data_IF_488003927669
#
_entry.id   IF_488003927669
#
_cell.length_a   1.000
_cell.length_b   1.000
_cell.length_c   1.000
_cell.angle_alpha   90.00
_cell.angle_beta   90.00
_cell.angle_gamma   90.00
#
_symmetry.space_group_name_H-M   'P 1'
#
loop_
_entity.id
_entity.type
_entity.pdbx_description
1 polymer ?
#
# COMPACT_ATOMS: atom_id res chain seq x y z
N UNK A 1 12.90 -16.50 28.11
CA UNK A 1 12.68 -15.23 27.36
C UNK A 1 10.76 -15.20 28.07
N UNK A 2 10.21 -14.04 28.75
CA UNK A 2 9.08 -14.10 29.13
C UNK A 2 8.17 -13.47 27.64
N UNK A 3 7.01 -14.07 27.34
CA UNK A 3 6.35 -13.70 26.16
C UNK A 3 5.38 -12.60 27.29
N UNK A 4 5.24 -11.88 26.79
CA UNK A 4 4.30 -10.71 27.26
C UNK A 4 2.94 -11.35 27.20
N UNK A 5 1.98 -11.34 28.22
CA UNK A 5 0.58 -12.43 27.42
C UNK A 5 -0.25 -11.10 26.85
N UNK A 6 -0.03 -11.66 25.63
CA UNK A 6 -1.43 -11.15 24.66
C UNK A 6 -2.60 -10.65 25.32
N UNK A 7 -3.09 -9.39 25.02
CA UNK A 7 -4.10 -9.07 26.16
C UNK A 7 -5.33 -9.07 25.60
N UNK A 8 -5.40 -9.30 24.20
CA UNK A 8 -6.24 -9.75 23.15
C UNK A 8 -6.44 -10.75 22.20
N UNK A 9 -6.46 -12.15 22.86
CA UNK A 9 -6.61 -13.15 22.16
C UNK A 9 -8.36 -13.72 21.60
N UNK A 10 -8.19 -14.27 20.69
CA UNK A 10 -10.11 -14.78 20.40
C UNK A 10 -9.60 -16.46 21.02
N UNK A 11 -10.69 -16.84 21.73
CA UNK A 11 -10.30 -18.15 21.69
C UNK A 11 -10.34 -19.22 20.67
N UNK A 12 -10.49 -18.73 19.69
CA UNK A 12 -10.90 -19.54 17.80
C UNK A 12 -9.73 -18.57 17.57
N UNK A 13 -8.77 -18.91 16.19
CA UNK A 13 -8.36 -18.43 15.06
C UNK A 13 -9.18 -17.73 13.98
N UNK A 14 -9.16 -16.61 13.59
CA UNK A 14 -9.76 -15.89 12.58
C UNK A 14 -9.07 -16.26 11.07
N UNK A 15 -10.21 -16.76 10.59
CA UNK A 15 -9.32 -16.32 8.68
C UNK A 15 -9.77 -15.11 7.88
N UNK A 16 -8.81 -14.50 7.77
CA UNK A 16 -9.02 -13.52 6.53
C UNK A 16 -8.03 -13.21 5.13
N UNK A 17 -9.07 -12.71 3.81
CA UNK A 17 -8.39 -12.68 2.95
C UNK A 17 -8.18 -11.49 2.49
N UNK A 18 -7.03 -10.91 2.37
CA UNK A 18 -6.68 -9.54 1.82
C UNK A 18 -6.13 -9.44 0.67
N UNK A 19 -6.25 -8.60 -0.66
CA UNK A 19 -5.40 -8.58 -1.73
C UNK A 19 -4.63 -7.44 -1.91
N UNK A 20 -3.57 -7.67 -2.48
CA UNK A 20 -2.14 -6.87 -2.71
C UNK A 20 -2.32 -6.30 -4.26
N UNK A 21 -2.47 -5.40 -4.47
CA UNK A 21 -1.95 -5.09 -6.19
C UNK A 21 -1.14 -4.33 -6.54
N UNK A 22 -0.60 -4.85 -7.23
CA UNK A 22 1.29 -4.14 -7.71
C UNK A 22 1.52 -4.99 -9.26
N UNK A 23 2.25 -4.32 -9.96
CA UNK A 23 2.30 -5.00 -11.43
C UNK A 23 3.90 -5.24 -11.25
N UNK A 24 4.01 -6.46 -10.13
CA UNK A 24 5.47 -7.41 -9.97
C UNK A 24 6.02 -7.72 -11.24
N UNK A 25 5.45 -7.87 -12.25
CA UNK A 25 6.37 -8.30 -13.70
C UNK A 25 6.88 -9.76 -13.42
N UNK A 26 8.05 -10.04 -13.49
CA UNK A 26 8.91 -11.34 -13.36
C UNK A 26 9.17 -11.68 -11.93
N UNK A 27 8.78 -10.46 -10.99
CA UNK A 27 8.65 -10.86 -9.48
C UNK A 27 7.41 -11.66 -8.93
N UNK A 28 6.97 -11.66 -7.67
CA UNK A 28 5.94 -12.15 -6.82
C UNK A 28 5.77 -11.46 -5.72
N UNK A 29 4.40 -11.58 -5.34
CA UNK A 29 4.43 -10.65 -4.12
C UNK A 29 4.09 -11.65 -2.90
N UNK A 30 4.72 -11.87 -1.93
CA UNK A 30 4.48 -12.53 -0.52
C UNK A 30 4.36 -11.49 0.64
N UNK A 31 3.46 -11.79 1.43
CA UNK A 31 3.35 -11.14 3.00
C UNK A 31 4.32 -11.56 4.10
N UNK A 32 4.70 -10.35 4.81
CA UNK A 32 5.07 -11.15 5.85
C UNK A 32 4.13 -10.83 6.99
N UNK A 33 4.92 -11.02 8.56
CA UNK A 33 3.67 -10.93 9.42
C UNK A 33 3.93 -10.71 10.75
N UNK A 34 3.75 -9.93 11.73
CA UNK A 34 3.90 -9.73 12.89
C UNK A 34 4.12 -11.30 13.53
N UNK A 35 3.53 -12.22 13.00
CA UNK A 35 3.46 -13.75 14.04
C UNK A 35 4.87 -14.22 13.06
N UNK A 36 5.75 -13.90 12.58
CA UNK A 36 6.77 -14.30 11.76
C UNK A 36 7.22 -13.54 10.62
N UNK A 37 8.06 -12.17 11.24
CA UNK A 37 8.84 -11.56 9.65
C UNK A 37 9.60 -12.32 8.78
N UNK A 38 10.16 -13.18 9.22
CA UNK A 38 11.14 -14.28 8.56
C UNK A 38 10.19 -15.18 7.52
N UNK A 39 9.08 -15.49 7.87
CA UNK A 39 8.19 -16.68 7.42
C UNK A 39 7.83 -15.77 5.77
N UNK A 40 7.69 -16.27 4.16
CA UNK A 40 6.79 -15.57 3.61
C UNK A 40 5.14 -16.57 3.40
N UNK A 41 4.43 -15.79 3.60
CA UNK A 41 3.01 -15.86 3.66
C UNK A 41 2.76 -15.78 1.45
N UNK A 42 2.57 -17.10 1.08
CA UNK A 42 2.44 -17.41 -0.34
C UNK A 42 1.06 -16.69 -0.50
N UNK A 43 0.95 -15.86 -1.55
CA UNK A 43 -0.39 -15.95 -2.04
C UNK A 43 -1.00 -17.18 -2.21
N UNK A 44 -2.94 -17.23 -2.37
CA UNK A 44 -3.91 -18.37 -2.57
C UNK A 44 -4.29 -18.22 -3.96
N UNK A 45 -3.93 -17.43 -4.05
CA UNK A 45 -4.28 -17.02 -6.33
C UNK A 45 -3.51 -15.42 -6.45
N UNK A 46 -3.49 -15.72 -7.86
CA UNK A 46 -2.95 -14.28 -8.25
C UNK A 46 -4.14 -14.22 -9.76
N UNK A 47 -4.19 -13.20 -9.88
CA UNK A 47 -4.70 -12.71 -11.14
C UNK A 47 -4.15 -13.17 -12.13
N UNK A 48 -4.95 -13.35 -13.76
CA UNK A 48 -4.68 -13.88 -14.77
C UNK A 48 -3.34 -12.43 -15.62
N UNK A 49 -3.67 -11.43 -15.22
CA UNK A 49 -2.15 -10.31 -15.41
C UNK A 49 -1.65 -10.46 -14.75
N UNK A 50 -1.34 -10.62 -13.56
CA UNK A 50 -0.41 -11.00 -12.69
C UNK A 50 -0.12 -10.10 -11.45
N UNK A 51 -1.48 -8.83 -11.13
CA UNK A 51 -1.52 -7.68 -11.10
C UNK A 51 -1.83 -7.85 -9.52
N UNK A 52 -2.95 -8.54 -9.31
CA UNK A 52 -3.66 -8.58 -8.03
C UNK A 52 -3.29 -10.09 -7.41
N UNK A 53 -2.34 -10.32 -6.08
CA UNK A 53 -1.87 -10.87 -5.19
C UNK A 53 -3.24 -11.48 -3.93
N UNK A 54 -3.90 -12.57 -4.28
CA UNK A 54 -4.54 -12.61 -2.83
C UNK A 54 -4.41 -13.73 -1.93
N UNK A 55 -4.53 -13.19 -0.37
CA UNK A 55 -3.80 -14.15 0.57
C UNK A 55 -4.92 -14.46 1.48
N UNK A 56 -4.68 -15.40 2.02
CA UNK A 56 -5.31 -16.07 3.35
C UNK A 56 -4.50 -15.89 4.76
N UNK A 57 -4.68 -15.08 5.48
CA UNK A 57 -4.26 -15.31 6.78
C UNK A 57 -5.07 -15.79 7.78
N UNK A 58 -3.93 -16.09 8.96
CA UNK A 58 -4.83 -16.80 10.45
C UNK A 58 -4.00 -16.25 11.79
N UNK A 59 -5.17 -15.65 12.31
CA UNK A 59 -4.91 -15.32 13.74
C UNK A 59 -5.48 -15.30 15.26
N UNK A 60 -5.25 -15.74 15.79
CA UNK A 60 -5.86 -15.70 17.18
C UNK A 60 -6.29 -14.45 17.92
N UNK A 61 -5.35 -13.34 17.50
CA UNK A 61 -5.83 -11.96 17.56
C UNK A 61 -6.35 -11.04 16.95
N UNK A 62 -7.36 -9.90 17.30
CA UNK A 62 -8.36 -9.39 16.48
C UNK A 62 -7.51 -8.51 15.64
N UNK A 63 -6.19 -8.42 15.19
CA UNK A 63 -5.58 -8.12 14.51
C UNK A 63 -4.10 -7.85 14.21
N UNK A 64 -3.89 -8.07 12.93
CA UNK A 64 -2.81 -8.72 12.32
C UNK A 64 -1.66 -7.39 11.74
N UNK A 65 -0.67 -6.93 11.71
CA UNK A 65 0.29 -6.26 11.28
C UNK A 65 1.21 -6.98 10.47
N UNK A 66 1.01 -6.61 8.82
CA UNK A 66 1.68 -7.30 8.03
C UNK A 66 2.08 -6.19 6.96
N UNK A 67 3.23 -6.64 5.71
CA UNK A 67 3.90 -6.21 5.30
C UNK A 67 3.96 -6.80 4.00
N UNK A 68 3.53 -6.05 2.46
CA UNK A 68 4.31 -6.76 1.42
C UNK A 68 5.78 -7.25 1.02
N UNK A 69 5.96 -7.98 0.40
CA UNK A 69 7.56 -8.33 0.00
C UNK A 69 7.39 -8.33 -1.37
N UNK A 70 7.97 -7.87 -2.06
CA UNK A 70 8.99 -8.42 -3.77
C UNK A 70 10.16 -8.96 -3.90
N UNK A 71 9.73 -10.54 -4.44
CA UNK A 71 10.72 -11.49 -4.49
C UNK A 71 11.08 -11.19 -6.01
N UNK A 72 12.38 -11.01 -6.24
CA UNK A 72 12.66 -10.64 -7.80
C UNK A 72 14.29 -11.32 -7.53
N UNK A 73 14.57 -12.06 -8.75
CA UNK A 73 16.18 -12.81 -9.09
C UNK A 73 16.97 -13.07 -7.42
N UNK A 74 16.28 -13.54 -6.65
CA UNK A 74 16.62 -14.13 -5.22
C UNK A 74 17.00 -13.18 -4.16
N UNK A 75 16.63 -11.79 -4.26
CA UNK A 75 16.12 -10.64 -3.37
C UNK A 75 14.82 -10.28 -3.04
N UNK A 76 14.56 -10.73 -1.62
CA UNK A 76 13.20 -10.03 -1.28
C UNK A 76 13.65 -8.68 -0.52
N UNK A 77 12.47 -7.57 -1.25
CA UNK A 77 12.50 -6.51 -0.87
C UNK A 77 11.31 -5.87 -0.19
N UNK A 78 11.37 -5.45 0.88
CA UNK A 78 10.03 -4.91 1.96
C UNK A 78 9.33 -3.53 0.99
N UNK A 79 8.00 -3.48 1.16
CA UNK A 79 7.18 -2.31 0.93
C UNK A 79 7.71 -1.44 1.33
N UNK A 80 7.98 -0.09 0.95
CA UNK A 80 8.21 1.17 1.80
C UNK A 80 6.91 1.51 2.49
N UNK A 81 7.02 2.51 3.48
CA UNK A 81 6.20 2.99 4.35
C UNK A 81 5.92 2.36 5.69
N UNK A 82 4.97 2.82 6.80
CA UNK A 82 4.40 1.43 7.87
C UNK A 82 4.49 0.25 7.79
N UNK A 83 4.45 -0.60 8.64
CA UNK A 83 3.28 -1.90 8.87
C UNK A 83 2.07 -2.20 8.02
N UNK A 84 1.07 -2.42 7.59
CA UNK A 84 -0.37 -2.22 7.46
C UNK A 84 -0.94 -3.39 8.73
N UNK A 85 -1.54 -2.38 9.05
CA UNK A 85 -2.90 -3.02 10.20
C UNK A 85 -4.02 -3.78 9.20
N UNK A 86 -4.64 -5.21 9.65
CA UNK A 86 -5.42 -5.93 8.95
C UNK A 86 -6.81 -6.02 10.36
N UNK A 87 -7.52 -5.92 10.28
CA UNK A 87 -8.63 -6.21 11.40
C UNK A 87 -9.17 -7.78 11.05
N UNK A 88 -9.05 -8.57 12.08
CA UNK A 88 -8.61 -9.83 11.77
C UNK A 88 -10.45 -10.29 12.20
N UNK A 89 -11.29 -9.14 13.17
CA UNK A 89 -12.71 -9.31 13.14
C UNK A 89 -13.80 -8.65 11.94
N UNK A 90 -13.27 -8.10 11.22
CA UNK A 90 -14.00 -7.48 9.62
C UNK A 90 -13.21 -8.47 8.69
N UNK A 91 -13.99 -8.13 7.12
CA UNK A 91 -13.37 -8.39 6.40
C UNK A 91 -12.74 -7.49 5.74
N UNK A 92 -12.00 -7.01 5.18
CA UNK A 92 -10.79 -6.63 4.07
C UNK A 92 -11.40 -6.49 2.77
N UNK A 93 -12.33 -5.65 2.90
CA UNK A 93 -12.73 -5.31 0.92
C UNK A 93 -11.60 -4.24 0.35
N UNK A 94 -10.57 -3.87 0.73
CA UNK A 94 -9.83 -2.91 0.05
C UNK A 94 -8.90 -3.87 -0.60
N UNK A 95 -7.88 -2.98 -1.35
CA UNK A 95 -6.86 -3.56 -2.02
C UNK A 95 -5.77 -2.49 -1.51
N UNK A 96 -4.75 -2.92 -1.10
CA UNK A 96 -3.22 -3.10 -0.90
C UNK A 96 -2.38 -2.38 -2.15
N UNK A 97 -2.18 -1.07 -1.58
CA UNK A 97 -1.10 -0.80 -2.84
C UNK A 97 0.34 -0.63 -2.39
N UNK A 98 0.92 -1.40 -2.34
CA UNK A 98 2.44 -1.36 -2.35
C UNK A 98 3.31 -0.65 -2.77
N UNK A 99 4.60 0.02 -2.25
CA UNK A 99 5.77 0.44 -3.83
C UNK A 99 7.01 -0.08 -2.82
N UNK A 100 8.15 0.00 -3.03
CA UNK A 100 9.52 -0.89 -2.88
C UNK A 100 10.60 -0.30 -3.47
N UNK A 101 10.38 0.95 -4.49
CA UNK A 101 11.75 1.66 -4.77
C UNK A 101 11.39 3.11 -4.55
N UNK A 102 10.26 3.68 -4.75
CA UNK A 102 10.40 5.27 -4.57
C UNK A 102 10.61 5.61 -3.33
N UNK A 103 11.71 5.95 -2.59
CA UNK A 103 11.87 6.57 -1.24
C UNK A 103 11.78 7.76 -1.04
N UNK A 104 10.94 8.19 -2.06
CA UNK A 104 10.97 9.91 -1.59
C UNK A 104 9.43 10.27 -0.70
N UNK A 105 9.51 11.51 -0.37
CA UNK A 105 8.29 11.95 0.41
C UNK A 105 7.13 12.54 -0.54
N UNK A 106 7.65 11.69 -1.89
CA UNK A 106 6.95 12.32 -2.44
C UNK A 106 7.25 14.16 -3.63
N UNK A 107 6.39 13.90 -4.77
CA UNK A 107 7.06 14.91 -5.65
C UNK A 107 6.27 16.17 -5.83
N UNK A 108 6.22 17.00 -6.24
CA UNK A 108 5.42 18.23 -7.22
C UNK A 108 5.85 17.70 -8.57
N UNK A 109 4.65 17.71 -9.86
CA UNK A 109 4.46 18.14 -10.78
C UNK A 109 5.30 19.13 -11.47
N UNK A 110 5.70 19.24 -12.64
CA UNK A 110 6.18 20.26 -13.50
C UNK A 110 5.10 21.59 -13.23
N UNK A 111 5.01 22.87 -13.21
CA UNK A 111 4.03 23.81 -12.73
C UNK A 111 3.61 23.96 -14.42
N UNK A 112 1.93 23.38 -14.54
CA UNK A 112 1.06 23.40 -15.82
C UNK A 112 0.40 25.03 -15.53
N UNK A 113 0.53 25.51 -16.59
CA UNK A 113 -0.76 26.61 -16.54
C UNK A 113 -1.70 26.52 -17.81
N UNK A 114 -2.60 26.66 -17.23
CA UNK A 114 -3.74 27.08 -18.19
C UNK A 114 -5.11 28.19 -18.16
N UNK A 115 -5.59 28.28 -19.55
CA UNK A 115 -6.18 29.55 -19.55
C UNK A 115 -7.95 28.67 -19.35
N UNK A 116 -8.61 29.89 -18.67
CA UNK A 116 -9.99 29.88 -18.29
C UNK A 116 -10.64 30.68 -19.17
N UNK A 117 -11.43 29.96 -20.29
CA UNK A 117 -12.35 30.41 -21.19
C UNK A 117 -13.19 31.50 -20.12
N UNK A 118 -14.01 31.03 -19.28
CA UNK A 118 -14.84 31.10 -18.46
C UNK A 118 -14.47 32.61 -17.70
N UNK A 119 -12.95 32.56 -16.97
CA UNK A 119 -12.56 33.62 -16.04
C UNK A 119 -11.79 34.66 -17.08
N UNK A 120 -11.34 34.29 -18.45
CA UNK A 120 -11.05 35.51 -19.31
C UNK A 120 -9.50 35.41 -18.46
N UNK A 121 -8.86 34.64 -18.23
CA UNK A 121 -7.33 34.64 -17.60
C UNK A 121 -6.82 33.23 -17.53
N UNK A 122 -5.25 33.17 -17.16
CA UNK A 122 -4.25 31.63 -17.13
C UNK A 122 -4.73 31.77 -15.68
N UNK A 123 -4.47 30.16 -15.21
CA UNK A 123 -3.97 29.59 -14.02
C UNK A 123 -2.82 28.73 -13.86
N UNK A 124 -2.05 29.23 -12.92
CA UNK A 124 -1.15 28.08 -13.00
C UNK A 124 -1.32 27.11 -11.44
N UNK A 125 -1.20 25.87 -11.84
CA UNK A 125 -1.15 25.11 -10.91
C UNK A 125 0.19 24.24 -10.82
N UNK A 126 -0.16 23.33 -9.47
CA UNK A 126 1.41 22.09 -9.63
C UNK A 126 0.53 21.13 -8.83
N UNK A 127 0.61 19.89 -9.22
CA UNK A 127 0.29 18.55 -8.64
C UNK A 127 1.14 18.57 -7.14
N UNK A 128 0.82 17.59 -5.92
CA UNK A 128 1.69 17.13 -5.34
C UNK A 128 1.59 15.72 -5.87
N UNK A 129 2.21 14.73 -5.86
CA UNK A 129 2.43 13.10 -6.11
C UNK A 129 2.97 12.31 -5.19
N UNK A 130 1.97 11.68 -4.60
CA UNK A 130 2.57 10.88 -3.19
C UNK A 130 3.55 9.98 -3.46
N UNK A 131 4.16 9.45 -2.86
CA UNK A 131 5.47 8.24 -2.84
C UNK A 131 4.74 6.97 -3.84
N UNK A 132 5.16 6.78 -4.45
CA UNK A 132 5.01 5.35 -5.09
C UNK A 132 3.95 5.69 -6.27
N UNK A 133 3.14 7.24 -6.46
CA UNK A 133 2.85 7.35 -7.31
C UNK A 133 2.70 6.47 -8.57
N UNK A 134 4.58 6.83 -9.55
CA UNK A 134 5.07 6.55 -10.86
C UNK A 134 4.95 5.01 -10.71
N UNK A 135 5.40 4.34 -9.70
CA UNK A 135 5.48 2.94 -9.34
C UNK A 135 4.55 1.64 -9.31
N UNK A 136 3.24 2.33 -8.59
CA UNK A 136 2.81 1.06 -8.59
C UNK A 136 1.07 1.94 -9.22
N UNK A 137 1.06 1.95 -10.44
CA UNK A 137 -0.05 2.81 -11.73
C UNK A 137 -1.17 1.95 -11.37
N UNK A 138 -1.48 1.11 -10.45
CA UNK A 138 -2.85 1.06 -10.49
C UNK A 138 -3.80 1.10 -9.34
N UNK A 139 -2.91 1.94 -8.47
CA UNK A 139 -3.70 2.90 -7.06
C UNK A 139 -4.30 4.49 -8.04
N UNK A 140 -5.55 4.35 -7.64
CA UNK A 140 -6.23 6.06 -7.80
C UNK A 140 -6.30 6.12 -6.58
N UNK A 141 -6.20 7.81 -6.45
CA UNK A 141 -5.71 8.54 -5.46
C UNK A 141 -6.87 9.53 -5.48
N UNK A 142 -7.58 9.87 -4.44
CA UNK A 142 -8.44 11.05 -4.50
C UNK A 142 -7.59 12.43 -4.59
N UNK A 143 -8.43 13.51 -4.78
CA UNK A 143 -7.45 14.98 -5.52
C UNK A 143 -8.77 15.71 -4.41
N UNK A 144 -7.21 16.14 -3.59
CA UNK A 144 -8.09 17.22 -2.99
C UNK A 144 -7.58 18.88 -3.78
N UNK A 145 -8.22 19.54 -4.18
CA UNK A 145 -7.97 21.01 -5.06
C UNK A 145 -7.50 22.04 -3.81
N UNK A 146 -6.32 22.85 -3.36
CA UNK A 146 -6.18 23.85 -2.47
C UNK A 146 -6.11 24.73 -3.40
N UNK A 147 -7.04 26.57 -2.96
CA UNK A 147 -6.37 27.18 -3.16
C UNK A 147 -5.13 28.24 -2.26
N UNK A 148 -4.11 28.60 -3.01
CA UNK A 148 -3.21 29.39 -2.21
C UNK A 148 -1.90 28.15 -2.15
N UNK A 149 -2.01 27.47 -2.58
CA UNK A 149 -1.43 25.56 -2.61
C UNK A 149 0.40 26.37 -1.96
N UNK A 150 0.81 27.33 -2.75
CA UNK A 150 1.82 27.64 -2.50
C UNK A 150 2.19 28.30 -0.91
N UNK A 151 1.23 28.47 -0.21
CA UNK A 151 1.37 28.68 1.31
C UNK A 151 1.59 27.66 2.10
N UNK A 152 1.06 26.48 1.81
CA UNK A 152 0.61 24.92 2.37
C UNK A 152 2.23 24.19 2.23
N UNK A 153 2.97 24.27 1.45
CA UNK A 153 3.65 23.36 1.14
C UNK A 153 5.55 23.88 1.20
N UNK A 154 5.80 25.09 2.28
CA UNK A 154 6.73 25.53 1.85
C UNK A 154 7.03 26.45 3.50
#
# INVERSE_FOLDING_TARGET
MSESPKLYSTDRALKRSLRVAYPAGKGRIVLRTELDWDADVEPTSVSEDGTISTFEVESTQPFLYFKACLLRDDVTRWSLGPNRLLLMTEADRRKHYPYFFDESNGRFSKLVEFESAILGRSHKMRAYLPPGYDENTLRSYPVAYMQDGQNLFF
#
